data_IF_419628720129
#
_entry.id   IF_419628720129
#
_cell.length_a   1.000
_cell.length_b   1.000
_cell.length_c   1.000
_cell.angle_alpha   90.00
_cell.angle_beta   90.00
_cell.angle_gamma   90.00
#
_symmetry.space_group_name_H-M   'P 1'
#
loop_
_entity.id
_entity.type
_entity.pdbx_description
1 polymer ?
#
# COMPACT_ATOMS: atom_id res chain seq x y z
N UNK A 1 -0.19 16.22 -16.92
CA UNK A 1 -1.77 15.94 -15.74
C UNK A 1 -1.86 15.08 -14.62
N UNK A 2 -1.43 15.57 -13.58
CA UNK A 2 -1.36 14.92 -12.39
C UNK A 2 -2.61 14.38 -11.61
N UNK A 3 -3.19 13.49 -11.70
CA UNK A 3 -4.81 13.65 -10.78
C UNK A 3 -4.33 13.16 -9.43
N UNK A 4 -4.52 13.54 -8.78
CA UNK A 4 -4.21 13.77 -6.94
C UNK A 4 -5.67 12.91 -6.71
N UNK A 5 -4.57 12.05 -6.00
CA UNK A 5 -5.62 10.80 -5.43
C UNK A 5 -5.99 11.24 -3.83
N UNK A 6 -7.09 11.05 -3.47
CA UNK A 6 -7.54 11.01 -1.80
C UNK A 6 -6.71 10.10 -1.12
N UNK A 7 -6.09 10.41 -0.01
CA UNK A 7 -5.48 9.05 0.94
C UNK A 7 -6.01 7.93 1.09
N UNK A 8 -7.56 7.71 1.38
CA UNK A 8 -8.33 6.26 0.77
C UNK A 8 -8.08 5.91 -0.39
N UNK A 9 -8.06 6.59 -1.43
CA UNK A 9 -7.80 6.29 -3.10
C UNK A 9 -6.70 5.71 -3.09
N UNK A 10 -5.61 6.23 -2.21
CA UNK A 10 -4.13 5.57 -2.31
C UNK A 10 -4.58 4.61 -1.98
N UNK A 11 -4.82 4.45 -0.70
CA UNK A 11 -4.45 3.20 0.27
C UNK A 11 -5.35 2.20 -0.27
N UNK A 12 -6.64 2.23 -0.98
CA UNK A 12 -7.25 1.18 -1.82
C UNK A 12 -6.65 0.59 -3.04
N UNK A 13 -5.69 1.69 -3.96
CA UNK A 13 -5.24 1.54 -5.17
C UNK A 13 -3.86 0.56 -4.30
N UNK A 14 -3.17 1.11 -3.88
CA UNK A 14 -1.86 0.48 -3.21
C UNK A 14 -2.74 -1.12 -2.59
N UNK A 15 -3.57 -1.43 -2.31
CA UNK A 15 -3.90 -2.47 -1.46
C UNK A 15 -4.42 -3.56 -3.02
N UNK A 16 -5.14 -2.93 -4.05
CA UNK A 16 -5.42 -3.52 -4.91
C UNK A 16 -3.95 -4.09 -5.93
N UNK A 17 -2.92 -3.05 -6.06
CA UNK A 17 -1.75 -3.58 -6.64
C UNK A 17 -0.78 -4.73 -5.96
N UNK A 18 -0.95 -4.31 -4.28
CA UNK A 18 -0.66 -5.65 -3.54
C UNK A 18 -1.36 -6.89 -3.56
N UNK A 19 -2.60 -7.07 -3.90
CA UNK A 19 -3.98 -8.25 -4.07
C UNK A 19 -3.10 -8.87 -5.56
N UNK A 20 -2.81 -7.83 -6.43
CA UNK A 20 -2.23 -8.15 -7.75
C UNK A 20 -0.81 -8.87 -8.02
N UNK A 21 -0.13 -8.33 -7.47
CA UNK A 21 1.62 -9.12 -6.86
C UNK A 21 1.02 -10.28 -6.58
N UNK A 22 0.36 -10.62 -5.33
CA UNK A 22 -0.14 -11.46 -4.86
C UNK A 22 -0.29 -13.00 -5.90
N UNK A 23 -1.54 -12.63 -6.38
CA UNK A 23 -2.11 -13.32 -7.88
C UNK A 23 -1.02 -13.95 -8.72
N UNK A 24 -0.23 -13.00 -9.05
CA UNK A 24 1.21 -12.94 -9.82
C UNK A 24 2.02 -14.19 -9.10
N UNK A 25 2.13 -13.98 -7.96
CA UNK A 25 3.12 -15.32 -7.37
C UNK A 25 2.22 -16.27 -7.04
N UNK A 26 0.99 -16.66 -7.11
CA UNK A 26 0.28 -17.91 -7.09
C UNK A 26 0.33 -18.33 -8.53
N UNK A 27 -0.05 -17.70 -9.33
CA UNK A 27 0.11 -18.36 -10.99
C UNK A 27 1.07 -18.44 -11.25
N UNK A 28 2.20 -17.99 -10.83
CA UNK A 28 3.78 -18.72 -11.68
C UNK A 28 4.08 -20.17 -10.81
N UNK A 29 3.75 -19.82 -9.32
CA UNK A 29 3.13 -21.44 -8.75
C UNK A 29 2.82 -22.36 -9.56
N UNK A 30 1.29 -22.43 -9.40
CA UNK A 30 0.49 -23.47 -10.60
C UNK A 30 1.12 -23.80 -11.46
N UNK A 31 1.57 -22.52 -12.69
CA UNK A 31 2.24 -22.68 -14.09
C UNK A 31 3.56 -23.27 -14.25
N UNK A 32 4.43 -22.88 -13.55
CA UNK A 32 6.09 -23.44 -13.96
C UNK A 32 6.28 -24.61 -12.99
N UNK A 33 5.15 -25.11 -11.59
CA UNK A 33 5.76 -25.96 -11.05
C UNK A 33 7.19 -25.99 -10.29
N UNK A 34 7.94 -25.69 -10.38
CA UNK A 34 9.13 -25.36 -9.44
C UNK A 34 9.44 -23.99 -8.70
N UNK A 35 8.55 -22.74 -8.77
CA UNK A 35 8.18 -22.12 -8.40
C UNK A 35 9.72 -20.85 -7.98
N UNK A 36 10.60 -20.79 -9.04
CA UNK A 36 11.67 -20.17 -9.03
C UNK A 36 11.51 -18.75 -9.70
N UNK A 37 11.14 -18.66 -10.83
CA UNK A 37 10.76 -17.22 -11.58
C UNK A 37 9.37 -17.00 -11.50
N UNK A 38 9.05 -16.16 -12.19
CA UNK A 38 7.54 -15.84 -12.22
C UNK A 38 7.75 -16.53 -13.48
N UNK A 39 5.99 -16.81 -13.87
CA UNK A 39 5.85 -17.52 -15.00
C UNK A 39 5.65 -16.06 -16.32
N UNK A 40 6.18 -16.38 -17.73
CA UNK A 40 6.03 -15.58 -19.08
C UNK A 40 5.02 -14.81 -19.12
N UNK A 41 3.91 -15.56 -18.75
CA UNK A 41 2.09 -15.03 -19.25
C UNK A 41 2.49 -14.15 -17.91
N UNK A 42 2.68 -13.79 -16.78
CA UNK A 42 2.38 -12.74 -15.87
C UNK A 42 3.71 -11.50 -16.00
N UNK A 43 4.31 -11.76 -16.80
CA UNK A 43 5.58 -10.79 -16.52
C UNK A 43 4.91 -9.36 -16.89
N UNK A 44 4.38 -9.27 -17.93
CA UNK A 44 3.71 -7.96 -18.70
C UNK A 44 3.05 -7.47 -17.12
N UNK A 45 1.64 -8.23 -16.25
CA UNK A 45 1.20 -7.95 -15.51
C UNK A 45 1.81 -7.76 -14.12
N UNK A 46 3.33 -8.33 -13.92
CA UNK A 46 4.13 -7.69 -13.05
C UNK A 46 4.81 -6.56 -12.88
N UNK A 47 5.53 -6.19 -14.24
CA UNK A 47 5.43 -4.97 -14.54
C UNK A 47 4.81 -3.67 -14.48
N UNK A 48 3.68 -3.70 -15.28
CA UNK A 48 2.88 -2.54 -14.58
C UNK A 48 2.30 -2.66 -13.38
N UNK A 49 2.05 -3.56 -12.45
CA UNK A 49 2.29 -3.34 -10.75
C UNK A 49 2.92 -2.53 -10.04
N UNK A 50 3.95 -3.19 -10.60
CA UNK A 50 5.47 -2.54 -9.91
C UNK A 50 5.39 -0.61 -10.15
N UNK A 51 5.34 -0.54 -11.64
CA UNK A 51 5.51 0.73 -11.83
C UNK A 51 4.62 1.51 -11.40
N UNK A 52 3.53 1.12 -11.39
CA UNK A 52 1.93 2.08 -10.75
C UNK A 52 2.40 1.50 -9.27
N UNK A 53 3.07 0.52 -8.36
CA UNK A 53 3.32 0.81 -6.85
C UNK A 53 4.47 2.01 -6.70
N UNK A 54 5.64 2.07 -7.64
CA UNK A 54 6.57 3.28 -7.70
C UNK A 54 6.00 4.73 -7.56
N UNK A 55 4.86 4.60 -8.61
CA UNK A 55 4.31 5.83 -8.57
C UNK A 55 3.54 6.19 -7.87
N UNK A 56 2.63 5.61 -7.47
CA UNK A 56 1.48 5.85 -6.22
C UNK A 56 2.88 5.85 -5.06
N UNK A 57 3.87 5.40 -4.80
CA UNK A 57 4.24 5.79 -3.49
C UNK A 57 4.92 6.75 -3.93
N UNK A 58 5.74 7.26 -4.87
CA UNK A 58 6.56 8.33 -5.49
C UNK A 58 5.82 10.05 -5.03
N UNK A 59 4.55 9.65 -5.82
CA UNK A 59 3.98 11.08 -6.46
C UNK A 59 3.03 11.51 -5.16
N UNK A 60 1.83 10.21 -4.31
CA UNK A 60 0.83 10.37 -3.87
C UNK A 60 0.83 10.25 -2.55
N UNK A 61 2.17 9.06 -1.86
CA UNK A 61 2.47 9.10 -0.47
C UNK A 61 3.72 10.19 0.35
N UNK A 62 2.87 10.66 0.91
CA UNK A 62 3.72 11.36 1.87
C UNK A 62 5.22 10.69 2.03
N UNK A 63 6.40 11.49 2.33
CA UNK A 63 7.40 10.26 2.52
C UNK A 63 7.64 9.02 1.73
N UNK A 64 6.56 8.63 0.80
CA UNK A 64 7.14 7.67 0.43
C UNK A 64 7.96 7.35 -0.75
N UNK A 65 8.67 8.46 -1.13
CA UNK A 65 9.58 8.18 -1.79
C UNK A 65 10.59 6.91 -1.61
N UNK A 66 11.39 6.89 -0.22
CA UNK A 66 12.67 5.82 -0.22
C UNK A 66 11.40 4.44 -0.62
N UNK A 67 10.02 4.00 -0.30
CA UNK A 67 9.81 3.13 -0.40
C UNK A 67 9.93 2.47 -2.16
N UNK A 68 9.66 3.74 -2.73
CA UNK A 68 9.10 3.48 -4.33
C UNK A 68 10.85 3.17 -4.93
N UNK A 69 11.58 3.92 -4.21
CA UNK A 69 13.15 3.61 -4.31
C UNK A 69 13.40 2.67 -4.08
N UNK A 70 12.99 1.57 -2.94
CA UNK A 70 13.64 0.08 -2.60
C UNK A 70 12.92 -0.78 -3.61
N UNK A 71 11.37 -0.33 -3.82
CA UNK A 71 10.40 -1.27 -4.83
C UNK A 71 11.34 -1.06 -6.43
N UNK A 72 11.98 -0.19 -6.66
CA UNK A 72 12.38 -0.30 -7.77
C UNK A 72 13.90 -0.66 -8.00
N UNK A 73 14.87 -0.49 -6.62
CA UNK A 73 15.95 -1.59 -6.67
C UNK A 73 15.66 -2.97 -6.99
N UNK A 74 14.36 -3.79 -6.20
CA UNK A 74 14.50 -4.79 -5.61
C UNK A 74 14.08 -5.97 -7.17
N UNK A 75 13.51 -4.53 -7.82
CA UNK A 75 12.82 -5.29 -9.03
C UNK A 75 13.66 -5.65 -10.20
N UNK A 76 14.61 -4.39 -10.09
CA UNK A 76 15.92 -4.11 -10.96
C UNK A 76 16.82 -5.21 -10.86
N UNK A 77 17.05 -5.61 -9.36
CA UNK A 77 18.12 -6.89 -9.14
C UNK A 77 17.34 -7.75 -9.27
N UNK A 78 16.49 -7.99 -9.74
CA UNK A 78 15.10 -9.19 -9.23
C UNK A 78 15.00 -10.55 -10.56
N UNK A 79 15.98 -9.76 -11.28
CA UNK A 79 16.02 -10.80 -12.60
C UNK A 79 17.22 -11.77 -12.27
N UNK A 80 16.37 -13.40 -12.41
CA UNK A 80 17.73 -14.34 -12.54
C UNK A 80 18.51 -14.02 -13.95
N UNK A 81 20.24 -14.35 -13.33
CA UNK A 81 21.09 -14.12 -14.09
C UNK A 81 21.48 -15.18 -15.74
N UNK A 82 20.29 -16.29 -15.54
CA UNK A 82 20.48 -16.70 -17.17
C UNK A 82 19.23 -16.81 -17.68
N UNK A 83 17.93 -16.68 -16.92
CA UNK A 83 16.99 -16.58 -18.00
C UNK A 83 16.62 -14.92 -18.13
N UNK A 84 17.19 -13.82 -17.11
CA UNK A 84 16.52 -12.54 -17.17
C UNK A 84 15.12 -12.39 -16.77
N UNK A 85 14.52 -13.64 -16.51
CA UNK A 85 13.13 -13.58 -15.63
C UNK A 85 12.79 -13.01 -14.31
N UNK A 86 11.90 -12.82 -13.65
CA UNK A 86 11.77 -11.88 -12.55
C UNK A 86 11.40 -13.17 -11.83
N UNK A 87 12.33 -13.12 -10.36
CA UNK A 87 12.35 -13.94 -10.12
C UNK A 87 11.05 -13.99 -8.60
N UNK A 88 10.54 -15.23 -8.16
CA UNK A 88 9.62 -15.09 -7.10
C UNK A 88 10.29 -14.61 -5.71
N UNK A 89 11.39 -14.56 -5.33
CA UNK A 89 12.11 -13.96 -4.13
C UNK A 89 11.78 -12.58 -4.41
N UNK A 90 12.01 -12.11 -5.31
CA UNK A 90 12.07 -10.67 -5.92
C UNK A 90 10.89 -10.04 -5.72
N UNK A 91 9.92 -10.61 -6.19
CA UNK A 91 8.15 -10.36 -6.33
C UNK A 91 7.58 -10.07 -4.38
N UNK A 92 8.16 -11.18 -4.06
CA UNK A 92 8.17 -11.09 -2.38
C UNK A 92 8.72 -10.43 -1.78
N UNK A 93 10.13 -9.92 -2.01
CA UNK A 93 10.93 -8.99 -1.36
C UNK A 93 9.99 -7.56 -1.27
N UNK A 94 9.65 -7.33 -2.50
CA UNK A 94 8.46 -6.45 -3.31
C UNK A 94 7.73 -6.13 -2.72
N UNK A 95 6.76 -6.82 -2.28
CA UNK A 95 5.42 -7.56 -1.45
C UNK A 95 5.73 -6.49 0.49
N UNK A 96 6.66 -7.27 0.96
CA UNK A 96 7.66 -7.00 2.19
C UNK A 96 7.75 -5.86 2.38
N UNK A 97 8.08 -4.94 1.40
CA UNK A 97 8.61 -3.50 1.26
C UNK A 97 7.05 -2.08 1.10
N UNK A 98 6.26 -3.50 0.34
CA UNK A 98 4.76 -2.46 0.11
C UNK A 98 4.06 -2.54 1.64
N UNK A 99 4.08 -3.60 2.00
CA UNK A 99 3.65 -3.91 3.47
C UNK A 99 4.17 -3.04 4.71
N UNK A 100 5.21 -3.08 4.66
CA UNK A 100 6.16 -2.12 5.57
C UNK A 100 5.65 -0.63 5.47
N UNK A 101 5.76 -0.34 4.48
CA UNK A 101 5.63 1.28 3.73
C UNK A 101 3.92 1.59 3.99
N UNK A 102 3.01 0.58 3.82
CA UNK A 102 1.64 1.01 3.98
C UNK A 102 1.10 0.81 5.34
N UNK A 103 2.23 0.00 6.02
CA UNK A 103 2.23 0.40 8.23
C UNK A 103 3.14 1.20 8.38
N UNK A 104 3.59 1.71 7.72
CA UNK A 104 4.58 3.21 8.03
C UNK A 104 3.66 4.28 7.75
N UNK A 105 2.92 4.59 6.25
CA UNK A 105 2.50 5.90 5.97
C UNK A 105 1.15 5.69 5.68
N UNK A 106 0.41 5.15 6.06
CA UNK A 106 -0.80 4.72 5.61
C UNK A 106 -2.17 4.14 6.53
N UNK A 107 -1.41 4.01 7.86
CA UNK A 107 -1.97 3.31 8.77
C UNK A 107 -3.29 4.25 9.68
N UNK A 108 -3.52 5.30 9.24
CA UNK A 108 -4.17 6.35 9.51
C UNK A 108 -5.73 6.27 8.66
N UNK A 109 -6.42 5.33 8.64
CA UNK A 109 -7.69 4.06 8.43
C UNK A 109 -8.69 3.65 8.76
N UNK A 110 -8.38 3.24 10.14
CA UNK A 110 -8.97 3.07 11.02
C UNK A 110 -9.07 3.71 12.41
N UNK A 111 -9.34 5.18 12.14
CA UNK A 111 -9.92 5.97 13.22
C UNK A 111 -11.30 6.22 13.54
N UNK A 112 -11.73 5.03 13.94
CA UNK A 112 -12.98 6.00 14.57
C UNK A 112 -13.42 7.20 14.30
N UNK A 113 -14.35 7.90 13.55
CA UNK A 113 -14.33 9.34 13.16
C UNK A 113 -14.29 9.62 15.18
N UNK A 114 -14.20 11.01 15.01
CA UNK A 114 -13.74 11.79 15.90
C UNK A 114 -15.39 12.07 16.68
N UNK A 115 -15.20 10.95 17.92
CA UNK A 115 -15.96 12.06 19.02
C UNK A 115 -14.95 12.84 19.83
N UNK A 116 -15.29 14.08 19.49
CA UNK A 116 -14.88 15.26 20.30
C UNK A 116 -15.30 14.88 21.66
N UNK A 117 -14.14 14.05 22.73
CA UNK A 117 -14.90 14.39 23.96
C UNK A 117 -16.06 16.10 24.27
N UNK A 118 -17.07 15.45 24.47
CA UNK A 118 -17.83 16.81 24.97
C UNK A 118 -17.37 17.00 26.28
N UNK A 119 -17.75 18.29 25.87
CA UNK A 119 -16.55 19.55 27.11
C UNK A 119 -17.11 18.89 28.82
N UNK A 120 -16.59 18.79 29.89
CA UNK A 120 -17.11 18.94 31.33
C UNK A 120 -18.56 19.56 31.12
N UNK A 121 -19.79 18.96 31.80
CA UNK A 121 -21.23 19.89 31.70
C UNK A 121 -20.73 20.12 33.21
N UNK A 122 -20.18 21.46 33.25
CA UNK A 122 -20.28 22.18 34.62
C UNK A 122 -21.66 22.78 35.10
N UNK A 123 -22.02 21.52 36.45
CA UNK A 123 -22.81 21.35 37.00
C UNK A 123 -22.50 22.66 37.86
N UNK A 124 -22.43 23.88 37.43
CA UNK A 124 -21.80 24.52 38.60
C UNK A 124 -23.28 25.63 38.29
N UNK A 125 -24.43 25.35 39.14
CA UNK A 125 -25.25 26.32 39.86
C UNK A 125 -25.49 28.08 39.19
N UNK A 126 -26.95 28.64 39.45
CA UNK A 126 -27.65 29.48 39.09
C UNK A 126 -28.38 29.88 37.76
N UNK A 127 -29.78 30.20 38.15
CA UNK A 127 -30.94 31.05 38.54
C UNK A 127 -31.72 30.92 38.26
N UNK A 128 -33.22 31.01 39.30
CA UNK A 128 -33.83 31.88 39.08
C UNK A 128 -34.86 32.09 40.16
N UNK A 129 -35.37 32.88 41.00
CA UNK A 129 -36.00 33.90 41.24
C UNK A 129 -37.59 33.89 40.65
N UNK A 130 -38.18 34.28 41.52
CA UNK A 130 -39.97 34.62 41.57
C UNK A 130 -41.13 33.56 41.66
N UNK A 131 -41.71 33.41 41.55
CA UNK A 131 -42.94 34.56 42.05
C UNK A 131 -44.23 33.20 43.24
N UNK A 132 -44.54 34.63 44.11
CA UNK A 132 -45.68 34.03 44.41
C UNK A 132 -45.70 34.07 46.05
#
# INVERSE_FOLDING_TARGET
MRISYTPGQVAMLIGRAERQLEQVVADSIHQDGAGRNIARSAHHTLHETVVTLIRLFREQVPGGAAAATRIAREYAKGADARSGAPTMASVRTILLVVQDARTSFLAEGTGVAGVEPAPPVDTGHTRDIRTG
#
